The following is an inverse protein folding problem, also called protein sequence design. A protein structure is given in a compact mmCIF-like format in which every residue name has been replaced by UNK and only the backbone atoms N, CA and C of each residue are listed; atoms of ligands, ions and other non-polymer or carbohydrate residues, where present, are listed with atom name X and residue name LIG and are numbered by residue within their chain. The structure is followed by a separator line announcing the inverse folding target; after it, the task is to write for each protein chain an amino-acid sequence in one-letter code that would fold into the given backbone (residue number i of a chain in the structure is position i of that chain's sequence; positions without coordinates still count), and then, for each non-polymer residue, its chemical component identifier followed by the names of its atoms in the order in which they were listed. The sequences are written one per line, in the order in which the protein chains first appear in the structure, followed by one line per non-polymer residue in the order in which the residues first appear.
data_IF_445996555474
#
_entry.id   IF_445996555474
#
_cell.length_a   1.000
_cell.length_b   1.000
_cell.length_c   1.000
_cell.angle_alpha   90.00
_cell.angle_beta   90.00
_cell.angle_gamma   90.00
#
_symmetry.space_group_name_H-M   'P 1'
#
loop_
_entity.id
_entity.type
_entity.pdbx_description
1 polymer ?
#
# COMPACT_ATOMS: atom_id res chain seq x y z
N UNK A 1 13.04 10.18 11.08
CA UNK A 1 12.61 8.85 10.93
C UNK A 1 12.48 8.59 9.77
N UNK A 2 12.11 8.01 8.58
CA UNK A 2 10.92 7.69 7.74
C UNK A 2 9.77 6.86 8.24
N UNK A 3 9.07 7.13 8.22
CA UNK A 3 8.00 6.32 8.51
C UNK A 3 7.39 5.25 7.81
N UNK A 4 7.62 5.31 6.18
CA UNK A 4 7.76 4.32 5.35
C UNK A 4 8.48 4.94 4.08
N UNK A 5 8.81 3.44 3.32
CA UNK A 5 9.48 3.41 2.19
C UNK A 5 8.67 2.87 1.41
N UNK A 6 8.69 3.11 -0.13
CA UNK A 6 7.65 2.74 -1.14
C UNK A 6 9.07 2.58 -2.53
N UNK A 7 8.51 1.27 -3.09
CA UNK A 7 9.26 1.31 -4.60
C UNK A 7 8.05 0.15 -5.27
N UNK A 8 8.28 0.99 -6.83
CA UNK A 8 7.60 -0.09 -7.71
C UNK A 8 8.34 -1.52 -8.13
N UNK A 9 7.46 -2.36 -7.71
CA UNK A 9 8.14 -4.15 -8.22
C UNK A 9 7.42 -4.43 -9.41
N UNK A 10 7.64 -5.49 -9.83
CA UNK A 10 6.95 -6.59 -10.76
C UNK A 10 6.61 -7.80 -10.10
N UNK A 11 5.77 -8.16 -10.11
CA UNK A 11 5.25 -9.78 -9.56
C UNK A 11 4.79 -10.40 -10.75
N UNK A 12 5.12 -11.77 -11.14
CA UNK A 12 5.01 -12.94 -11.56
C UNK A 12 3.91 -13.43 -11.07
N UNK A 13 4.57 -13.98 -9.91
CA UNK A 13 3.51 -15.22 -9.56
C UNK A 13 3.05 -14.84 -7.69
N UNK A 14 2.17 -14.20 -7.48
CA UNK A 14 1.42 -13.94 -6.39
C UNK A 14 0.93 -14.82 -5.08
N UNK A 15 1.27 -16.19 -5.43
CA UNK A 15 1.39 -16.65 -4.77
C UNK A 15 2.44 -17.35 -3.88
N UNK A 16 3.06 -17.11 -4.45
CA UNK A 16 4.70 -16.82 -3.65
C UNK A 16 4.87 -15.60 -2.62
N UNK A 17 4.11 -14.67 -2.96
CA UNK A 17 4.48 -13.45 -2.48
C UNK A 17 3.33 -13.76 -1.39
N UNK A 18 2.24 -13.97 -1.29
CA UNK A 18 1.12 -13.99 -0.48
C UNK A 18 1.59 -14.11 1.18
N UNK A 19 1.98 -14.65 1.41
CA UNK A 19 3.05 -15.31 2.75
C UNK A 19 3.16 -14.74 3.15
N UNK A 20 4.50 -13.77 2.27
CA UNK A 20 5.61 -13.13 2.85
C UNK A 20 5.44 -11.58 2.81
N UNK A 21 4.18 -11.53 3.03
CA UNK A 21 2.99 -9.77 3.37
C UNK A 21 2.55 -9.72 4.25
N UNK A 22 2.27 -8.44 5.19
CA UNK A 22 1.52 -8.67 6.37
C UNK A 22 2.16 -7.87 7.24
N UNK A 23 1.59 -7.62 8.33
CA UNK A 23 2.01 -6.42 9.66
C UNK A 23 2.76 -5.13 9.10
N UNK A 24 3.74 -4.36 8.56
CA UNK A 24 4.36 -3.75 8.62
C UNK A 24 4.76 -3.62 6.82
N UNK A 25 4.85 -5.00 6.29
CA UNK A 25 4.83 -4.95 5.07
C UNK A 25 3.93 -4.95 3.60
N UNK A 26 3.32 -4.08 2.66
CA UNK A 26 2.37 -4.60 1.94
C UNK A 26 3.17 -4.88 0.81
N UNK A 27 2.36 -5.42 -0.35
CA UNK A 27 2.15 -5.21 -2.04
C UNK A 27 0.39 -4.98 -2.29
N UNK A 28 0.73 -3.75 -3.07
CA UNK A 28 -0.68 -2.91 -3.71
C UNK A 28 -0.27 -2.48 -5.33
N UNK A 29 -1.46 -3.49 -5.66
CA UNK A 29 -1.73 -2.70 -6.74
C UNK A 29 -2.28 -1.10 -6.62
N UNK A 30 -2.02 -0.11 -7.52
CA UNK A 30 -2.54 1.00 -7.66
C UNK A 30 -2.37 1.49 -8.89
N UNK A 31 -3.00 2.49 -9.47
CA UNK A 31 -2.90 3.21 -11.10
C UNK A 31 -1.73 3.83 -10.88
N UNK A 32 -0.92 4.26 -9.22
CA UNK A 32 0.12 5.22 -10.06
C UNK A 32 0.82 5.39 -8.37
N UNK A 33 2.08 5.88 -8.42
CA UNK A 33 2.70 5.95 -6.98
C UNK A 33 2.23 6.82 -5.31
N UNK A 34 1.89 8.05 -5.99
CA UNK A 34 1.48 9.06 -5.26
C UNK A 34 -0.18 8.68 -4.55
N UNK A 35 -0.89 7.82 -5.06
CA UNK A 35 -1.67 7.25 -4.76
C UNK A 35 -1.76 6.75 -3.62
N UNK A 36 -0.76 5.64 -3.75
CA UNK A 36 0.28 4.77 -3.02
C UNK A 36 0.84 5.78 -1.68
N UNK A 37 1.13 6.65 -2.07
CA UNK A 37 2.09 7.87 -0.91
C UNK A 37 1.06 8.52 -0.28
N UNK A 38 0.04 8.17 -0.75
CA UNK A 38 -1.14 9.24 -0.03
C UNK A 38 -1.69 8.52 1.09
N UNK A 39 -2.03 7.07 0.66
CA UNK A 39 -2.34 6.25 1.57
C UNK A 39 -1.84 5.84 2.86
N UNK A 40 -0.40 5.52 2.13
CA UNK A 40 1.00 5.30 3.56
C UNK A 40 1.11 6.51 4.41
N UNK A 41 0.74 7.58 4.51
CA UNK A 41 0.71 9.11 4.82
C UNK A 41 -0.51 8.82 5.81
N UNK A 42 -1.72 8.66 5.12
CA UNK A 42 -3.11 8.99 6.62
C UNK A 42 -2.82 7.63 7.38
N UNK A 43 -2.52 6.37 6.84
CA UNK A 43 -2.55 4.80 7.35
C UNK A 43 -1.33 5.28 8.48
N UNK A 44 -0.35 6.14 8.60
CA UNK A 44 0.54 6.30 9.74
C UNK A 44 -0.39 7.15 10.59
N UNK A 45 -0.71 8.27 9.97
CA UNK A 45 -1.39 9.24 11.02
C UNK A 45 -2.82 8.80 11.77
N UNK A 46 -3.44 7.67 11.31
CA UNK A 46 -4.71 7.23 11.60
C UNK A 46 -4.00 5.95 13.04
N UNK A 47 -2.86 5.60 12.43
CA UNK A 47 -2.00 4.61 13.69
C UNK A 47 -1.58 5.37 15.08
N UNK A 48 -1.17 6.51 14.35
CA UNK A 48 -0.27 7.64 15.82
C UNK A 48 -1.65 8.07 16.67
N UNK A 49 -2.31 8.42 15.80
CA UNK A 49 -4.05 8.98 16.61
C UNK A 49 -4.67 8.09 16.92
N UNK A 50 -4.82 6.88 16.98
CA UNK A 50 -5.19 5.51 17.40
C UNK A 50 -6.60 5.41 16.99
N UNK A 51 -7.09 6.37 15.70
CA UNK A 51 -7.98 5.88 14.89
C UNK A 51 -8.07 4.86 13.44
N UNK A 52 -7.19 4.07 13.38
CA UNK A 52 -6.93 2.96 12.35
C UNK A 52 -8.21 2.09 12.86
N UNK A 53 -8.66 1.59 11.50
CA UNK A 53 -9.33 0.35 11.73
C UNK A 53 -8.79 -0.69 11.55
N UNK A 54 -7.85 -1.18 10.51
CA UNK A 54 -7.51 -2.59 10.88
C UNK A 54 -6.42 -1.99 11.96
N UNK A 55 -6.07 -3.61 12.00
CA UNK A 55 -5.03 -4.25 13.19
C UNK A 55 -3.65 -4.04 13.08
N UNK A 56 -2.85 -3.61 11.49
CA UNK A 56 -1.76 -3.59 11.09
C UNK A 56 -2.05 -2.65 10.35
N UNK A 57 -0.63 -1.74 10.01
CA UNK A 57 -0.43 -1.02 9.03
C UNK A 57 -0.77 -1.30 7.17
N UNK A 58 0.10 -2.64 6.99
CA UNK A 58 -0.57 -2.86 5.86
C UNK A 58 -2.01 -3.64 5.65
N UNK A 59 -2.54 -3.64 6.51
CA UNK A 59 -4.59 -3.93 6.55
C UNK A 59 -5.21 -2.61 6.16
N UNK A 60 -4.10 -1.41 7.05
CA UNK A 60 -5.17 0.08 7.14
C UNK A 60 -4.81 0.72 5.71
N UNK A 61 -3.38 0.16 4.97
CA UNK A 61 -3.33 0.93 3.57
C UNK A 61 -4.24 0.21 2.34
N UNK A 62 -4.50 -0.84 3.03
CA UNK A 62 -5.31 -1.65 1.91
C UNK A 62 -6.75 -1.11 2.05
N UNK A 63 -7.51 -0.74 3.53
CA UNK A 63 -9.00 0.20 3.84
C UNK A 63 -8.71 1.63 3.09
N UNK A 64 -7.05 2.59 3.07
CA UNK A 64 -7.02 3.42 2.60
C UNK A 64 -7.43 3.67 1.27
N UNK A 65 -6.28 2.41 0.34
CA UNK A 65 -6.31 2.68 -1.26
C UNK A 65 -7.70 2.16 -1.49
N UNK A 66 -8.84 1.44 -0.84
CA UNK A 66 -10.12 0.52 -1.29
C UNK A 66 -10.82 2.15 -0.80
N UNK A 67 -10.73 2.81 0.20
CA UNK A 67 -12.01 3.70 0.11
C UNK A 67 -12.99 2.82 0.93
N UNK A 68 -12.40 1.50 1.44
CA UNK A 68 -13.72 0.83 2.25
C UNK A 68 -13.05 0.49 3.70
N UNK A 69 -14.31 -0.41 4.35
CA UNK A 69 -13.78 -0.52 5.68
C UNK A 69 -13.54 -2.03 5.42
N UNK A 70 -14.24 -2.80 4.90
CA UNK A 70 -14.36 -4.54 4.67
C UNK A 70 -13.39 -4.45 4.24
N UNK A 71 -12.40 -5.33 4.44
CA UNK A 71 -10.64 -6.08 4.12
C UNK A 71 -10.79 -6.64 3.46
N UNK A 72 -11.88 -7.71 3.14
CA UNK A 72 -11.83 -8.65 1.78
C UNK A 72 -12.41 -8.08 0.46
N UNK A 73 -12.83 -6.98 0.95
CA UNK A 73 -13.24 -5.77 -0.46
C UNK A 73 -11.91 -4.83 -1.19
N UNK A 74 -11.33 -4.65 0.43
CA UNK A 74 -9.88 -4.06 -0.48
C UNK A 74 -8.54 -4.88 -0.58
N UNK A 75 -8.61 -5.67 -0.33
CA UNK A 75 -7.96 -6.69 -0.84
C UNK A 75 -8.23 -7.04 -2.50
N UNK A 76 -9.19 -7.41 -2.45
CA UNK A 76 -10.35 -7.61 -4.03
C UNK A 76 -9.35 -6.04 -4.89
N UNK A 77 -9.73 -5.32 -4.28
CA UNK A 77 -9.69 -4.05 -5.31
C UNK A 77 -8.03 -3.42 -5.85
N UNK A 78 -7.40 -3.53 -4.08
CA UNK A 78 -5.61 -2.99 -4.37
C UNK A 78 -5.12 -4.17 -3.80
N UNK A 79 -5.16 -5.63 -3.68
CA UNK A 79 -4.32 -6.29 -3.29
C UNK A 79 -3.58 -6.31 -4.22
N UNK A 80 -2.21 -7.54 -3.80
CA UNK A 80 -1.35 -7.54 -5.01
C UNK A 80 -1.96 -8.37 -6.06
N UNK A 81 -1.44 -7.95 -7.25
CA UNK A 81 -1.85 -8.92 -8.83
C UNK A 81 -0.10 -9.40 -9.49
N UNK A 82 -0.88 -9.71 -10.47
CA UNK A 82 0.29 -10.10 -11.79
C UNK A 82 0.48 -9.01 -12.13
N UNK A 83 1.55 -8.32 -12.34
CA UNK A 83 2.07 -7.20 -13.36
C UNK A 83 2.95 -6.04 -12.31
N UNK A 84 2.97 -4.92 -12.60
CA UNK A 84 3.11 -3.72 -11.44
C UNK A 84 2.61 -3.56 -10.23
N UNK A 85 3.48 -3.61 -9.32
CA UNK A 85 2.54 -3.22 -8.36
C UNK A 85 3.58 -2.32 -7.07
N UNK A 86 2.95 -1.91 -5.87
CA UNK A 86 4.03 -0.87 -5.15
C UNK A 86 4.11 -1.85 -3.55
N UNK A 87 5.68 -2.32 -3.42
CA UNK A 87 5.98 -2.70 -2.01
C UNK A 87 6.12 -1.38 -1.15
N UNK A 88 5.15 -1.34 0.06
CA UNK A 88 5.48 -0.62 1.06
C UNK A 88 5.69 -1.49 2.36
N UNK A 89 7.12 -0.70 2.95
CA UNK A 89 7.73 -1.21 4.23
C UNK A 89 7.33 0.62 5.02
N UNK A 90 6.74 -0.51 6.57
CA UNK A 90 6.11 0.81 7.38
C UNK A 90 7.12 0.77 8.36
N UNK A 91 7.87 1.48 8.88
CA UNK A 91 9.04 1.73 9.97
C UNK A 91 10.50 1.65 9.81
N UNK A 92 10.96 0.67 10.54
CA UNK A 92 12.08 1.06 10.33
C UNK A 92 12.73 -0.22 9.74
N UNK A 93 11.63 -0.59 8.84
CA UNK A 93 12.13 -2.39 7.84
C UNK A 93 12.63 -1.03 6.57
N UNK A 94 13.67 -1.95 6.09
CA UNK A 94 14.32 -1.64 5.18
C UNK A 94 13.81 -2.36 3.90
N UNK A 95 13.75 -1.39 2.76
CA UNK A 95 13.24 -1.98 1.46
C UNK A 95 13.83 -2.33 0.68
N UNK A 96 14.89 -2.59 0.47
CA UNK A 96 16.17 -3.39 -0.06
C UNK A 96 16.73 -4.69 0.39
N UNK A 97 16.71 -4.69 1.49
CA UNK A 97 16.16 -6.57 2.09
C UNK A 97 15.12 -7.03 2.10
N UNK A 98 13.87 -6.68 2.24
CA UNK A 98 12.67 -6.90 1.61
C UNK A 98 12.70 -7.08 0.05
N UNK A 99 13.25 -6.53 -0.49
CA UNK A 99 13.17 -6.67 -2.15
C UNK A 99 13.56 -7.78 -2.27
N UNK A 100 14.99 -7.92 -1.83
CA UNK A 100 16.07 -9.39 -1.73
C UNK A 100 15.23 -10.55 -1.41
N UNK A 101 14.45 -10.20 0.02
CA UNK A 101 13.56 -11.55 0.82
C UNK A 101 12.46 -12.17 0.13
N UNK A 102 11.89 -11.01 -0.62
CA UNK A 102 10.82 -11.16 -1.60
C UNK A 102 11.27 -11.76 -2.74
N UNK A 103 12.35 -11.69 -3.45
CA UNK A 103 12.91 -12.09 -4.60
C UNK A 103 12.22 -10.92 -5.59
N UNK A 104 11.85 -10.01 -5.89
CA UNK A 104 11.57 -9.04 -6.77
C UNK A 104 11.93 -8.24 -6.96
N UNK A 105 11.70 -7.88 -8.86
CA UNK A 105 12.46 -7.09 -9.28
C UNK A 105 11.69 -5.19 -9.02
N UNK A 106 12.50 -4.32 -9.17
CA UNK A 106 11.92 -2.95 -9.16
C UNK A 106 11.47 -2.87 -10.43
N UNK A 107 10.59 -1.97 -10.33
CA UNK A 107 10.28 -1.56 -11.73
C UNK A 107 10.04 0.10 -11.95
N UNK A 108 9.87 0.77 -13.03
CA UNK A 108 9.55 2.31 -12.90
C UNK A 108 8.32 2.65 -12.28
N UNK A 109 8.42 3.04 -11.42
CA UNK A 109 6.70 3.78 -11.06
C UNK A 109 5.79 4.45 -12.02
N UNK A 110 4.38 4.41 -12.01
CA UNK A 110 3.86 5.55 -12.54
C UNK A 110 3.32 6.48 -11.89
N UNK A 111 3.36 7.42 -12.32
CA UNK A 111 3.05 9.05 -11.55
C UNK A 111 2.06 9.28 -11.98
N UNK A 112 0.82 9.64 -11.01
CA UNK A 112 -0.27 9.78 -11.54
C UNK A 112 -0.70 11.02 -12.46
N UNK A 113 -1.66 11.45 -13.23
CA UNK A 113 -1.79 12.81 -14.00
C UNK A 113 -2.63 13.68 -12.67
N UNK A 114 -2.31 14.87 -12.30
CA UNK A 114 -2.67 15.14 -11.78
C UNK A 114 -4.24 15.59 -11.76
N UNK A 115 -5.16 15.24 -12.83
CA UNK A 115 -6.15 15.47 -12.66
C UNK A 115 -7.16 14.18 -12.04
N UNK A 116 -6.54 12.74 -12.08
CA UNK A 116 -7.09 11.66 -11.43
C UNK A 116 -6.03 11.57 -10.33
N UNK A 117 -5.07 12.52 -9.49
CA UNK A 117 -4.75 12.03 -8.30
C UNK A 117 -5.92 12.61 -6.96
N UNK A 118 -6.79 13.83 -7.41
CA UNK A 118 -7.67 14.10 -6.19
C UNK A 118 -9.00 13.05 -6.23
N UNK A 119 -9.49 12.28 -6.64
CA UNK A 119 -10.37 11.95 -6.64
C UNK A 119 -9.86 9.97 -5.54
N UNK A 120 -8.37 9.63 -6.13
CA UNK A 120 -7.98 9.00 -5.09
C UNK A 120 -7.37 9.60 -3.98
N UNK A 121 -7.26 10.58 -3.88
CA UNK A 121 -7.38 11.14 -1.97
C UNK A 121 -8.43 11.03 -1.43
N UNK A 122 -9.19 11.77 -2.00
CA UNK A 122 -10.75 11.96 -1.39
C UNK A 122 -11.04 10.49 -1.19
N UNK A 123 -11.21 9.02 -2.18
CA UNK A 123 -11.21 7.78 -2.04
C UNK A 123 -10.47 7.86 -0.47
N UNK A 124 -9.33 7.50 -0.76
CA UNK A 124 -8.40 7.78 0.70
C UNK A 124 -8.65 8.37 1.95
N UNK A 125 -9.16 9.46 1.70
CA UNK A 125 -9.64 10.08 2.83
C UNK A 125 -11.01 9.79 3.81
N UNK A 126 -11.84 8.97 2.76
CA UNK A 126 -13.18 8.45 2.85
C UNK A 126 -13.34 7.51 4.17
N UNK A 127 -12.36 6.94 4.42
CA UNK A 127 -11.79 5.73 5.49
C UNK A 127 -12.05 6.43 6.71
N UNK A 128 -11.60 7.92 6.99
CA UNK A 128 -11.83 8.37 8.59
C UNK A 128 -13.43 8.94 8.41
N UNK A 129 -14.35 9.32 7.68
CA UNK A 129 -15.42 9.24 7.97
C UNK A 129 -17.01 8.26 7.75
N UNK A 130 -16.03 6.98 7.96
CA UNK A 130 -16.92 5.90 8.11
C UNK A 130 -16.56 5.28 9.65
#
# INVERSE_FOLDING_TARGET
MKEFEITAVEVEDVEEVIPLIGGNVQIVSAPCYEAVVYAALLTVRAFERGTNHAKTLGGELLLRLSGRLQIKDAIRENGVKVGLNYLVVFGNGHLESKLQELGLRKAEPVHCDPGELKPLMEKSALVEAL
#
